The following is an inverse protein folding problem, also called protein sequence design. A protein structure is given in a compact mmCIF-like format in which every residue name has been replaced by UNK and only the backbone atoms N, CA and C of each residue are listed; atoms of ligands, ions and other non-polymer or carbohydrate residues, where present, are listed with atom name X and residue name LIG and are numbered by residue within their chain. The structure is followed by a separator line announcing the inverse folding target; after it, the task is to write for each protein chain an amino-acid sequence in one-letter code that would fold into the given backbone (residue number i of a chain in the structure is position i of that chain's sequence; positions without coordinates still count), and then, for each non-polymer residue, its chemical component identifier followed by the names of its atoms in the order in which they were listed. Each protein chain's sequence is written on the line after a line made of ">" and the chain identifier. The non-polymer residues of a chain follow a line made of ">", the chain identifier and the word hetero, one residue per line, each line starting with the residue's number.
data_IF_273574445151
#
_entry.id   IF_273574445151
#
_cell.length_a   1.000
_cell.length_b   1.000
_cell.length_c   1.000
_cell.angle_alpha   90.00
_cell.angle_beta   90.00
_cell.angle_gamma   90.00
#
_symmetry.space_group_name_H-M   'P 1'
#
loop_
_entity.id
_entity.type
_entity.pdbx_description
1 polymer ?
#
# COMPACT_ATOMS: atom_id res chain seq x y z
N UNK A 1 -1.16 -1.42 -21.46
CA UNK A 1 -0.44 -1.19 -19.59
C UNK A 1 -1.12 -0.92 -18.49
N UNK A 2 -0.12 -1.98 -17.30
CA UNK A 2 -1.39 -1.30 -16.28
C UNK A 2 -1.63 -0.18 -15.63
N UNK A 3 -2.07 0.28 -14.83
CA UNK A 3 -2.73 1.75 -14.05
C UNK A 3 -1.76 1.07 -12.84
N UNK A 4 -2.11 -0.01 -12.41
CA UNK A 4 -1.00 -0.34 -11.20
C UNK A 4 -0.29 -1.02 -11.50
N UNK A 5 0.62 -1.22 -12.77
CA UNK A 5 2.18 -1.61 -12.91
C UNK A 5 2.72 0.09 -12.99
N UNK A 6 2.45 1.03 -13.58
CA UNK A 6 2.80 2.10 -13.60
C UNK A 6 2.98 2.57 -11.87
N UNK A 7 1.87 2.57 -11.18
CA UNK A 7 2.12 2.74 -9.65
C UNK A 7 2.63 1.62 -8.82
N UNK A 8 2.94 0.84 -9.21
CA UNK A 8 3.93 0.22 -7.92
C UNK A 8 5.23 0.33 -8.88
N UNK A 9 5.70 0.93 -10.07
CA UNK A 9 6.88 1.31 -10.21
C UNK A 9 7.59 2.44 -9.39
N UNK A 10 6.31 3.08 -8.91
CA UNK A 10 6.59 4.60 -7.72
C UNK A 10 6.46 4.35 -6.53
N UNK A 11 6.41 2.93 -5.79
CA UNK A 11 6.70 2.27 -4.57
C UNK A 11 8.20 2.19 -3.98
N UNK A 12 8.73 3.52 -3.22
CA UNK A 12 10.08 3.30 -3.16
C UNK A 12 10.21 2.33 -2.64
N UNK A 13 9.90 0.87 -2.27
CA UNK A 13 10.17 -0.36 -2.00
C UNK A 13 10.62 -1.20 -3.26
N UNK A 14 9.76 -0.99 -4.31
CA UNK A 14 9.74 -1.53 -5.52
C UNK A 14 10.65 -1.06 -6.68
N UNK A 15 11.36 0.26 -6.44
CA UNK A 15 11.58 1.14 -7.65
C UNK A 15 12.74 0.32 -8.42
N UNK A 16 13.32 -0.66 -7.57
CA UNK A 16 14.52 -1.60 -8.48
C UNK A 16 13.88 -2.91 -8.99
N UNK A 17 13.37 -3.01 -9.16
CA UNK A 17 12.36 -4.60 -9.52
C UNK A 17 11.88 -4.29 -10.96
N UNK A 18 12.60 -5.11 -11.74
CA UNK A 18 12.11 -5.19 -13.27
C UNK A 18 11.19 -4.86 -13.63
N UNK A 19 10.41 -4.38 -14.55
CA UNK A 19 9.13 -3.70 -14.99
C UNK A 19 8.62 -5.66 -15.04
N UNK A 20 8.97 -6.69 -15.28
CA UNK A 20 9.05 -7.93 -15.79
C UNK A 20 8.01 -8.48 -14.46
N UNK A 21 9.15 -8.08 -13.49
CA UNK A 21 8.65 -8.72 -12.05
C UNK A 21 7.55 -8.09 -11.40
N UNK A 22 8.02 -6.69 -11.92
CA UNK A 22 6.57 -5.70 -10.98
C UNK A 22 5.07 -6.44 -12.38
N UNK A 23 5.23 -6.48 -13.18
CA UNK A 23 3.93 -6.92 -13.89
C UNK A 23 3.52 -7.88 -13.38
N UNK A 24 4.00 -9.23 -12.99
CA UNK A 24 3.59 -10.48 -12.33
C UNK A 24 3.25 -10.48 -10.96
N UNK A 25 3.73 -9.49 -10.22
CA UNK A 25 3.13 -8.34 -9.12
C UNK A 25 1.51 -7.98 -8.81
N UNK A 26 1.46 -7.13 -10.20
CA UNK A 26 0.77 -6.54 -10.60
C UNK A 26 -0.52 -7.52 -10.69
N UNK A 27 -0.66 -8.70 -12.02
CA UNK A 27 -1.49 -9.38 -12.00
C UNK A 27 -2.37 -10.19 -10.85
N UNK A 28 -1.36 -10.39 -9.65
CA UNK A 28 -1.89 -10.91 -8.38
C UNK A 28 -3.02 -9.51 -7.54
N UNK A 29 -3.03 -8.68 -8.10
CA UNK A 29 -3.81 -7.38 -7.06
C UNK A 29 -5.03 -7.43 -7.82
N UNK A 30 -5.94 -6.99 -7.04
CA UNK A 30 -6.73 -6.67 -7.19
C UNK A 30 -7.20 -5.11 -7.75
N UNK A 31 -8.04 -4.58 -8.30
CA UNK A 31 -8.25 -3.01 -8.45
C UNK A 31 -10.09 -2.82 -7.48
N UNK A 32 -10.12 -1.80 -6.95
CA UNK A 32 -11.33 -1.57 -5.87
C UNK A 32 -11.56 0.23 -6.36
N UNK A 33 -12.83 0.50 -6.21
CA UNK A 33 -13.63 1.59 -6.52
C UNK A 33 -14.28 1.88 -4.84
N UNK A 34 -13.78 3.20 -4.50
CA UNK A 34 -14.06 3.59 -2.85
C UNK A 34 -15.15 4.46 -3.10
N UNK A 35 -16.28 4.85 -2.59
CA UNK A 35 -16.54 6.32 -2.95
C UNK A 35 -16.27 7.31 -1.54
N UNK A 36 -16.62 8.25 -2.14
CA UNK A 36 -16.24 9.37 -0.86
C UNK A 36 -16.38 8.72 0.48
N UNK A 37 -16.13 9.19 1.52
CA UNK A 37 -16.36 8.95 2.73
C UNK A 37 -16.55 7.81 3.48
N UNK A 38 -15.90 6.58 2.46
CA UNK A 38 -15.49 5.41 3.15
C UNK A 38 -14.06 5.78 4.16
N UNK A 39 -13.99 4.77 4.97
CA UNK A 39 -13.24 4.45 5.60
C UNK A 39 -12.40 3.10 4.75
N UNK A 40 -11.11 2.99 4.10
CA UNK A 40 -10.64 1.83 3.41
C UNK A 40 -9.76 0.97 4.44
N UNK A 41 -9.14 1.65 5.70
CA UNK A 41 -8.63 0.66 6.37
C UNK A 41 -8.99 1.50 7.39
N UNK A 42 -9.31 0.84 9.28
CA UNK A 42 -9.75 1.44 10.17
C UNK A 42 -9.02 1.39 11.34
N UNK A 43 -7.90 2.92 11.98
CA UNK A 43 -7.34 2.43 13.24
C UNK A 43 -7.61 1.22 13.89
N UNK A 44 -7.15 0.57 14.60
CA UNK A 44 -7.32 -0.37 15.18
C UNK A 44 -7.57 -2.09 14.66
N UNK A 45 -8.58 -2.11 13.75
CA UNK A 45 -8.84 -3.27 12.83
C UNK A 45 -7.67 -4.10 12.31
N UNK A 46 -7.53 -5.66 12.23
CA UNK A 46 -6.53 -5.67 11.75
C UNK A 46 -6.93 -5.91 10.06
N UNK A 47 -6.01 -6.38 9.41
CA UNK A 47 -6.07 -6.23 8.24
C UNK A 47 -4.59 -7.07 7.03
N UNK A 48 -4.94 -7.39 5.99
CA UNK A 48 -3.56 -8.06 5.35
C UNK A 48 -3.17 -7.56 4.06
N UNK A 49 -4.13 -6.03 3.64
CA UNK A 49 -4.01 -5.71 2.65
C UNK A 49 -2.91 -4.29 2.30
N UNK A 50 -2.04 -4.19 1.76
CA UNK A 50 -1.74 -3.14 1.19
C UNK A 50 -2.20 -2.31 -0.09
N UNK A 51 -2.35 -0.80 -0.15
CA UNK A 51 -2.90 0.01 -0.92
C UNK A 51 -1.86 0.69 -2.18
N UNK A 52 -2.31 0.76 -2.88
CA UNK A 52 -1.97 1.71 -3.93
C UNK A 52 -3.07 2.82 -4.69
N UNK A 53 -2.31 3.77 -4.29
CA UNK A 53 -3.47 4.55 -4.87
C UNK A 53 -3.53 5.04 -6.39
N UNK A 54 -4.36 4.23 -7.29
CA UNK A 54 -4.32 4.56 -8.49
C UNK A 54 -5.33 5.88 -9.65
N UNK A 55 -5.77 6.20 -8.48
CA UNK A 55 -6.58 7.71 -8.66
C UNK A 55 -7.45 8.24 -7.51
N UNK A 56 -7.27 9.17 -7.04
CA UNK A 56 -8.38 10.04 -6.31
C UNK A 56 -7.41 10.14 -5.03
N UNK A 57 -7.92 10.62 -3.69
CA UNK A 57 -7.72 11.16 -2.75
C UNK A 57 -7.96 10.95 -1.28
N UNK A 58 -7.53 10.80 -0.36
CA UNK A 58 -7.52 10.47 1.00
C UNK A 58 -7.06 10.97 2.11
N UNK A 59 -7.38 11.17 3.54
CA UNK A 59 -7.32 11.55 4.16
C UNK A 59 -6.90 10.27 5.42
N UNK A 60 -5.31 10.07 6.25
CA UNK A 60 -5.08 9.42 7.17
C UNK A 60 -5.12 10.38 8.58
N UNK A 61 -5.99 9.20 9.17
CA UNK A 61 -6.32 10.30 10.26
C UNK A 61 -5.85 9.39 11.73
N UNK A 62 -5.01 9.60 12.74
CA UNK A 62 -4.62 8.58 14.14
C UNK A 62 -5.33 10.01 15.31
N UNK A 63 -5.88 8.77 16.10
CA UNK A 63 -7.08 9.27 16.89
C UNK A 63 -8.15 9.96 17.13
N UNK A 64 -8.57 10.08 15.30
CA UNK A 64 -9.56 10.89 15.21
C UNK A 64 -8.68 12.63 14.13
N UNK A 65 -7.19 12.43 14.64
CA UNK A 65 -6.88 13.73 13.66
C UNK A 65 -6.64 13.51 12.56
N UNK A 66 -6.82 14.79 11.82
CA UNK A 66 -6.35 14.44 10.40
C UNK A 66 -4.29 14.71 10.73
N UNK A 67 -3.38 13.77 10.29
CA UNK A 67 -2.29 13.63 10.50
C UNK A 67 -1.47 13.76 8.74
N UNK A 68 -2.18 13.61 7.46
CA UNK A 68 -1.59 13.69 6.48
C UNK A 68 -2.49 13.62 5.14
N UNK A 69 -2.44 13.96 4.25
CA UNK A 69 -3.16 13.83 3.00
C UNK A 69 -2.42 12.92 1.99
N UNK A 70 -3.12 11.81 1.25
CA UNK A 70 -2.88 10.97 0.08
C UNK A 70 -3.43 11.81 -0.84
N UNK A 71 -2.79 11.17 -2.36
CA UNK A 71 -2.94 11.34 -3.70
C UNK A 71 -2.38 10.29 -4.61
N UNK A 72 -2.85 10.46 -5.67
CA UNK A 72 -2.14 9.31 -6.43
C UNK A 72 -1.16 8.97 -6.99
N UNK A 73 -0.43 7.62 -6.87
CA UNK A 73 0.82 6.71 -6.52
C UNK A 73 1.06 6.77 -5.47
N UNK A 74 0.49 7.39 -4.20
CA UNK A 74 1.30 7.13 -2.54
C UNK A 74 0.33 5.92 -2.47
N UNK A 75 0.88 5.48 -1.47
CA UNK A 75 0.85 3.79 -0.78
C UNK A 75 0.51 4.07 0.91
N UNK A 76 -0.44 2.62 1.41
CA UNK A 76 -0.64 2.66 2.93
C UNK A 76 -0.73 1.39 2.80
N UNK A 77 -0.73 0.78 4.38
CA UNK A 77 -0.72 -0.58 4.77
C UNK A 77 0.56 -1.14 4.84
N UNK A 78 1.91 -1.00 4.28
CA UNK A 78 2.75 -2.13 3.59
C UNK A 78 3.02 -3.05 4.78
N UNK A 79 2.85 -2.32 6.69
CA UNK A 79 2.89 -3.55 7.40
C UNK A 79 2.05 -4.51 7.19
N UNK A 80 0.89 -4.59 7.05
CA UNK A 80 0.17 -5.89 6.38
C UNK A 80 1.02 -6.47 5.88
N UNK A 81 1.73 -6.62 5.01
CA UNK A 81 2.68 -7.10 3.65
C UNK A 81 3.35 -8.03 4.72
N UNK A 82 3.82 -7.88 6.10
CA UNK A 82 5.32 -8.43 6.68
C UNK A 82 4.38 -9.19 7.76
N UNK A 83 3.80 -8.70 8.72
CA UNK A 83 2.96 -9.13 10.08
C UNK A 83 1.55 -9.31 9.73
N UNK A 84 0.25 -9.92 8.90
CA UNK A 84 -0.84 -10.13 8.70
C UNK A 84 -1.48 -10.01 10.47
N UNK A 85 -2.61 -9.30 9.51
CA UNK A 85 -3.80 -8.86 10.89
C UNK A 85 -3.20 -8.13 12.04
N UNK A 86 -2.18 -7.41 12.21
CA UNK A 86 -1.93 -6.55 13.41
C UNK A 86 -2.99 -5.32 12.95
N UNK A 87 -3.34 -4.85 14.34
CA UNK A 87 -4.07 -3.52 14.13
C UNK A 87 -3.45 -2.43 13.33
N UNK A 88 -4.17 -1.91 12.57
CA UNK A 88 -3.89 -0.70 11.92
C UNK A 88 -3.94 0.55 12.67
N UNK A 89 -2.47 1.41 12.40
CA UNK A 89 -2.01 2.38 12.96
C UNK A 89 -2.57 3.25 12.83
N UNK A 90 -3.31 3.53 11.47
CA UNK A 90 -3.93 4.78 11.25
C UNK A 90 -5.73 4.47 10.33
N UNK A 91 -6.40 5.11 10.34
CA UNK A 91 -7.31 5.58 9.45
C UNK A 91 -7.36 5.88 8.37
N UNK A 92 -7.55 5.40 6.92
CA UNK A 92 -7.41 6.39 5.85
C UNK A 92 -8.67 6.56 5.20
N UNK A 93 -9.34 7.60 5.00
CA UNK A 93 -10.74 7.73 4.84
C UNK A 93 -10.32 8.32 3.02
N UNK A 94 -11.54 8.07 2.10
CA UNK A 94 -11.50 8.68 0.66
C UNK A 94 -12.41 10.30 0.88
N UNK A 95 -11.44 10.67 0.56
CA UNK A 95 -12.24 12.14 0.56
C UNK A 95 -13.04 12.03 -1.18
N UNK A 96 -12.35 11.69 -2.16
CA UNK A 96 -13.15 11.67 -3.31
C UNK A 96 -13.16 10.03 -3.49
N UNK A 97 -13.77 10.04 -4.93
CA UNK A 97 -13.93 8.89 -5.50
C UNK A 97 -12.57 8.39 -5.60
N UNK A 98 -12.05 6.78 -5.13
CA UNK A 98 -10.80 5.98 -5.23
C UNK A 98 -11.14 5.12 -6.29
N UNK A 99 -9.70 5.00 -6.75
CA UNK A 99 -9.82 3.85 -7.22
C UNK A 99 -8.30 3.19 -6.99
N UNK A 100 -8.13 2.06 -6.28
CA UNK A 100 -7.17 1.65 -5.45
C UNK A 100 -6.64 -0.12 -6.18
N UNK A 101 -5.51 -0.24 -6.02
CA UNK A 101 -4.42 -1.52 -6.53
C UNK A 101 -4.40 -2.37 -4.83
N UNK A 102 -5.01 -3.20 -4.87
CA UNK A 102 -4.62 -4.11 -3.60
C UNK A 102 -3.66 -5.19 -3.55
N UNK A 103 -2.87 -5.29 -2.60
CA UNK A 103 -1.92 -6.67 -2.96
C UNK A 103 -2.40 -6.99 -1.18
N UNK A 104 -2.53 -8.61 -0.97
CA UNK A 104 -2.15 -9.14 -0.16
C UNK A 104 -0.78 -9.95 0.92
N UNK A 105 -0.72 -10.06 1.91
CA UNK A 105 0.71 -10.17 2.31
C UNK A 105 0.70 -12.00 1.77
N UNK A 106 -0.46 -12.77 1.64
CA UNK A 106 -0.01 -14.00 1.02
C UNK A 106 0.79 -13.85 -0.50
N UNK A 107 0.45 -13.19 -1.57
CA UNK A 107 0.49 -12.75 -2.70
C UNK A 107 1.80 -11.82 -2.83
N UNK A 108 2.27 -11.70 -1.74
CA UNK A 108 3.68 -10.21 -1.58
C UNK A 108 4.90 -11.68 -0.83
N UNK A 109 4.77 -12.64 -0.27
CA UNK A 109 5.47 -13.43 0.37
C UNK A 109 6.26 -13.73 -0.75
N UNK A 110 6.00 -14.75 -1.30
CA UNK A 110 6.13 -15.18 -2.67
C UNK A 110 7.45 -14.23 -3.53
N UNK A 111 6.73 -13.15 -3.58
CA UNK A 111 7.02 -12.25 -4.41
C UNK A 111 8.30 -11.98 -4.10
N UNK A 112 8.60 -11.42 -2.69
CA UNK A 112 9.80 -11.42 -1.64
C UNK A 112 10.69 -12.22 -1.83
N UNK A 113 10.36 -13.65 -1.97
CA UNK A 113 11.14 -14.63 -1.93
C UNK A 113 12.26 -14.87 -2.97
N UNK A 114 11.44 -14.33 -4.11
CA UNK A 114 11.90 -14.44 -5.16
C UNK A 114 12.83 -13.14 -5.59
N UNK A 115 12.98 -12.19 -4.84
CA UNK A 115 13.13 -10.71 -5.33
C UNK A 115 13.89 -10.33 -3.36
N UNK A 116 14.57 -10.69 -3.40
CA UNK A 116 15.50 -10.36 -1.87
C UNK A 116 15.36 -8.59 -1.35
N UNK A 117 15.88 -8.63 -2.38
CA UNK A 117 16.13 -6.79 -2.27
C UNK A 117 15.63 -5.90 -1.97
N UNK A 118 13.97 -6.52 -2.54
CA UNK A 118 12.74 -5.93 -1.76
C UNK A 118 12.47 -5.80 -0.59
N UNK A 119 12.81 -6.67 0.22
CA UNK A 119 12.34 -7.10 1.90
C UNK A 119 14.05 -6.39 2.17
N UNK A 120 15.02 -6.33 1.85
CA UNK A 120 15.82 -4.77 2.25
C UNK A 120 15.04 -3.69 2.35
N UNK A 121 14.95 -3.05 1.07
CA UNK A 121 13.93 -1.83 0.56
C UNK A 121 12.99 -1.68 1.42
N UNK A 122 12.39 -2.47 2.07
CA UNK A 122 11.40 -2.24 3.01
C UNK A 122 11.60 -2.22 3.96
N UNK A 123 12.86 -2.61 4.15
CA UNK A 123 13.02 -2.70 5.89
C UNK A 123 13.61 -1.32 5.93
N UNK A 124 14.80 -0.40 5.22
CA UNK A 124 14.79 0.37 5.15
C UNK A 124 13.87 1.64 4.97
N UNK A 125 13.00 1.66 4.40
CA UNK A 125 11.74 2.28 4.28
C UNK A 125 10.95 1.93 6.32
N UNK A 126 10.95 1.69 6.49
CA UNK A 126 10.49 1.28 7.86
C UNK A 126 11.18 1.88 8.93
N UNK A 127 12.47 1.67 8.80
CA UNK A 127 13.70 1.97 9.48
C UNK A 127 13.69 3.32 9.89
N UNK A 128 13.20 4.57 8.49
CA UNK A 128 13.47 5.56 8.17
C UNK A 128 12.03 6.32 9.14
N UNK A 129 10.73 5.63 8.42
CA UNK A 129 9.93 5.87 9.25
C UNK A 129 10.24 6.19 10.98
N UNK A 130 10.91 4.79 11.79
CA UNK A 130 11.05 5.05 12.91
C UNK A 130 11.51 5.76 13.57
N UNK A 131 12.76 6.62 12.57
CA UNK A 131 13.89 6.98 13.06
C UNK A 131 13.43 9.05 12.91
N UNK A 132 12.57 9.11 12.32
CA UNK A 132 12.07 10.19 12.29
C UNK A 132 10.94 10.85 11.33
#
# INVERSE_FOLDING_TARGET
>A
MSVTLDALQKVPFLSHVSRKELDSLAQTMAERDVPPGKEVVTQGAGGVTFFVILDGQATVLVDGNEVRKLGQHDHFGEIALIVPDLPRTSTVRADTDMRLGALTAWNFKPFVLKNPDVAWALLETLAKRFAG
#
